data_IF_184600559931
#
_entry.id   IF_184600559931
#
_cell.length_a   1.000
_cell.length_b   1.000
_cell.length_c   1.000
_cell.angle_alpha   90.00
_cell.angle_beta   90.00
_cell.angle_gamma   90.00
#
_symmetry.space_group_name_H-M   'P 1'
#
loop_
_entity.id
_entity.type
_entity.pdbx_description
1 polymer ?
#
# COMPACT_ATOMS: atom_id res chain seq x y z
N UNK A 1 27.58 26.62 -17.99
CA UNK A 1 27.66 25.98 -19.15
C UNK A 1 28.24 24.68 -18.90
N UNK A 2 27.42 24.40 -18.39
CA UNK A 2 27.53 22.70 -17.48
C UNK A 2 25.72 22.11 -16.95
N UNK A 3 25.14 22.08 -17.61
CA UNK A 3 23.69 21.96 -16.96
C UNK A 3 22.93 21.06 -17.87
N UNK A 4 23.59 20.68 -19.01
CA UNK A 4 22.62 19.99 -19.38
C UNK A 4 23.04 18.80 -20.22
N UNK A 5 24.46 18.41 -19.74
CA UNK A 5 25.33 17.20 -19.97
C UNK A 5 24.37 15.57 -18.84
N UNK A 6 23.86 15.76 -17.47
CA UNK A 6 23.51 15.50 -16.59
C UNK A 6 22.09 14.96 -16.75
N UNK A 7 21.32 15.66 -17.18
CA UNK A 7 20.13 15.29 -18.08
C UNK A 7 19.39 14.41 -18.59
N UNK A 8 20.53 14.08 -19.14
CA UNK A 8 20.56 13.54 -21.02
C UNK A 8 21.12 12.47 -20.32
N UNK A 9 21.61 11.90 -19.46
CA UNK A 9 22.05 10.94 -18.49
C UNK A 9 21.06 9.87 -18.48
N UNK A 10 20.07 10.52 -17.45
CA UNK A 10 18.56 9.55 -17.13
C UNK A 10 17.57 9.01 -18.13
N UNK A 11 17.62 9.87 -18.85
CA UNK A 11 16.77 9.41 -20.16
C UNK A 11 17.82 8.70 -21.02
N UNK A 12 19.01 8.47 -21.06
CA UNK A 12 19.32 7.88 -22.40
C UNK A 12 19.33 6.19 -21.32
N UNK A 13 19.38 5.93 -19.96
CA UNK A 13 18.73 4.83 -19.26
C UNK A 13 17.56 4.28 -19.73
N UNK A 14 16.59 5.21 -20.23
CA UNK A 14 15.52 4.81 -20.40
C UNK A 14 14.81 4.80 -21.58
N UNK A 15 15.82 5.25 -22.17
CA UNK A 15 15.42 4.50 -24.13
C UNK A 15 16.65 3.56 -24.17
N UNK A 16 17.36 3.32 -23.89
CA UNK A 16 18.08 1.42 -23.85
C UNK A 16 17.50 0.78 -23.14
N UNK A 17 16.69 0.80 -21.81
CA UNK A 17 15.79 -0.01 -21.70
C UNK A 17 14.55 -0.47 -22.04
N UNK A 18 14.06 0.81 -22.87
CA UNK A 18 12.66 0.69 -23.68
C UNK A 18 13.24 -0.16 -25.58
N UNK A 19 14.60 -0.16 -25.98
CA UNK A 19 15.31 -0.49 -26.65
C UNK A 19 15.94 -2.40 -26.45
N UNK A 20 15.91 -2.83 -25.30
CA UNK A 20 16.12 -3.90 -24.58
C UNK A 20 14.45 -4.37 -24.72
N UNK A 21 13.34 -3.93 -24.36
CA UNK A 21 12.14 -4.21 -24.53
C UNK A 21 11.62 -4.81 -25.66
N UNK A 22 12.07 -3.99 -27.25
CA UNK A 22 11.43 -4.05 -28.34
C UNK A 22 12.28 -5.10 -28.64
N UNK A 23 13.69 -5.41 -28.25
CA UNK A 23 14.20 -6.21 -28.88
C UNK A 23 14.22 -8.12 -28.06
N UNK A 24 13.11 -8.19 -27.33
CA UNK A 24 12.77 -9.00 -26.08
C UNK A 24 13.26 -10.35 -26.81
N UNK A 25 12.75 -10.58 -28.31
CA UNK A 25 12.54 -11.66 -29.08
C UNK A 25 13.87 -12.15 -29.42
N UNK A 26 14.99 -11.05 -29.51
CA UNK A 26 16.47 -11.22 -29.92
C UNK A 26 17.63 -11.65 -29.50
N UNK A 27 17.30 -11.76 -27.91
CA UNK A 27 18.60 -11.72 -27.26
C UNK A 27 17.80 -12.78 -26.18
N UNK A 28 18.89 -13.38 -25.45
CA UNK A 28 18.76 -14.26 -24.78
C UNK A 28 18.18 -13.62 -22.97
N UNK A 29 19.38 -12.82 -22.87
CA UNK A 29 19.75 -12.16 -21.59
C UNK A 29 18.98 -10.58 -21.72
N UNK A 30 18.08 -10.30 -21.91
CA UNK A 30 17.41 -9.28 -21.92
C UNK A 30 17.08 -9.25 -20.21
N UNK A 31 16.40 -10.06 -19.42
CA UNK A 31 16.47 -9.44 -18.13
C UNK A 31 17.74 -9.33 -17.10
N UNK A 32 18.90 -9.73 -17.37
CA UNK A 32 19.56 -8.96 -17.06
C UNK A 32 20.15 -8.06 -17.39
N UNK A 33 20.46 -7.53 -18.82
CA UNK A 33 21.16 -6.37 -19.48
C UNK A 33 19.87 -5.12 -18.61
N UNK A 34 18.93 -5.63 -18.91
CA UNK A 34 18.12 -4.59 -18.40
C UNK A 34 17.83 -4.16 -16.57
N UNK A 35 18.28 -5.45 -16.19
CA UNK A 35 18.31 -5.48 -14.59
C UNK A 35 19.76 -4.54 -14.46
N UNK A 36 20.54 -4.93 -14.68
CA UNK A 36 22.14 -3.84 -15.19
C UNK A 36 21.77 -2.10 -15.24
N UNK A 37 20.58 -2.05 -16.43
CA UNK A 37 20.55 -0.56 -16.41
C UNK A 37 19.66 0.26 -15.66
N UNK A 38 19.14 -0.06 -15.13
CA UNK A 38 18.54 0.04 -13.69
C UNK A 38 19.32 -0.24 -12.45
N UNK A 39 20.07 -0.83 -12.27
CA UNK A 39 20.93 -0.94 -11.29
C UNK A 39 22.07 0.56 -10.88
N UNK A 40 22.73 0.34 -12.59
CA UNK A 40 22.93 1.81 -12.99
C UNK A 40 22.35 3.45 -12.65
N UNK A 41 21.51 3.15 -12.98
CA UNK A 41 20.49 4.28 -13.07
C UNK A 41 19.90 4.87 -11.57
N UNK A 42 19.80 3.77 -10.37
CA UNK A 42 19.81 3.63 -8.77
C UNK A 42 21.06 4.14 -8.31
N UNK A 43 22.13 3.71 -8.56
CA UNK A 43 23.62 4.02 -8.24
C UNK A 43 24.07 5.74 -8.87
N UNK A 44 23.45 6.03 -10.27
CA UNK A 44 23.59 7.54 -10.57
C UNK A 44 22.67 8.17 -10.05
N UNK A 45 21.36 7.80 -9.31
CA UNK A 45 20.60 8.49 -8.48
C UNK A 45 21.62 8.54 -6.72
N UNK A 46 22.00 7.96 -6.37
CA UNK A 46 22.74 8.19 -4.97
C UNK A 46 22.06 8.23 -3.93
N UNK A 47 22.51 8.12 -2.87
CA UNK A 47 21.52 8.43 -1.27
C UNK A 47 21.00 9.49 -0.73
N UNK A 48 21.67 10.34 -1.35
CA UNK A 48 20.93 12.22 -0.68
C UNK A 48 21.22 12.55 -2.04
N UNK A 49 20.00 12.44 -2.90
CA UNK A 49 19.95 13.37 -4.57
C UNK A 49 19.78 14.70 -3.72
N UNK A 50 20.44 15.65 -4.85
CA UNK A 50 20.37 16.93 -4.92
C UNK A 50 18.81 17.15 -5.30
N UNK A 51 18.12 18.61 -4.93
CA UNK A 51 16.74 18.81 -5.79
C UNK A 51 16.89 19.26 -7.16
N UNK A 52 18.25 19.39 -7.74
CA UNK A 52 18.01 19.07 -9.13
C UNK A 52 18.24 17.99 -9.88
N UNK A 53 18.96 17.21 -9.06
CA UNK A 53 19.25 15.72 -9.65
C UNK A 53 17.56 15.05 -9.22
N UNK A 54 17.12 15.42 -8.23
CA UNK A 54 15.35 14.66 -8.36
C UNK A 54 14.93 15.11 -9.17
N UNK A 55 14.91 16.58 -9.43
CA UNK A 55 13.93 17.19 -10.83
C UNK A 55 14.10 16.87 -11.59
N UNK A 56 15.36 16.25 -12.01
CA UNK A 56 16.17 15.94 -13.51
C UNK A 56 15.29 14.43 -13.35
N UNK A 57 15.65 13.38 -12.48
CA UNK A 57 15.31 12.45 -12.46
C UNK A 57 13.64 12.06 -12.25
N UNK A 58 12.81 12.68 -12.08
CA UNK A 58 11.52 13.04 -12.38
C UNK A 58 10.72 13.09 -13.76
N UNK A 59 11.24 13.88 -13.90
CA UNK A 59 11.25 14.18 -15.34
C UNK A 59 11.34 12.58 -16.49
N UNK A 60 13.04 12.64 -16.54
CA UNK A 60 12.68 11.19 -17.04
C UNK A 60 12.14 10.14 -16.85
N UNK A 61 11.53 9.70 -15.33
CA UNK A 61 11.09 8.30 -15.16
C UNK A 61 9.65 8.79 -15.42
N UNK A 62 8.36 10.16 -15.49
CA UNK A 62 7.51 10.65 -15.51
C UNK A 62 7.12 11.16 -16.64
N UNK A 63 8.23 11.80 -17.47
CA UNK A 63 7.25 12.85 -18.39
C UNK A 63 8.20 11.72 -19.78
N UNK A 64 6.83 12.46 -20.83
CA UNK A 64 7.52 12.34 -22.20
C UNK A 64 6.68 10.98 -22.57
N UNK A 65 6.85 10.03 -23.96
CA UNK A 65 6.33 8.72 -24.20
C UNK A 65 7.39 7.14 -24.05
N UNK A 66 8.74 7.45 -23.77
CA UNK A 66 9.14 6.26 -23.52
C UNK A 66 9.52 7.20 -21.95
N UNK A 67 9.26 6.46 -20.84
CA UNK A 67 9.33 6.75 -19.55
C UNK A 67 9.04 5.67 -18.38
N UNK A 68 9.77 5.54 -17.21
CA UNK A 68 9.45 3.82 -16.60
C UNK A 68 8.05 3.64 -16.43
N UNK A 69 6.82 4.15 -16.51
CA UNK A 69 5.53 4.08 -16.97
C UNK A 69 5.15 3.41 -17.51
N UNK A 70 5.61 4.02 -18.46
CA UNK A 70 4.92 3.00 -20.21
C UNK A 70 6.25 1.57 -20.06
N UNK A 71 7.46 1.89 -19.53
CA UNK A 71 8.11 0.62 -19.78
C UNK A 71 7.07 -0.70 -18.83
N UNK A 72 6.95 -0.38 -17.54
CA UNK A 72 6.43 -1.24 -16.65
C UNK A 72 5.11 -1.84 -17.41
N UNK A 73 4.32 -0.88 -17.90
CA UNK A 73 2.63 -0.86 -18.65
C UNK A 73 3.24 -1.74 -19.65
N UNK A 74 4.12 -2.08 -20.58
CA UNK A 74 4.17 -2.94 -21.73
C UNK A 74 4.96 -3.85 -21.07
N UNK A 75 5.69 -4.09 -20.07
CA UNK A 75 6.24 -5.76 -19.54
C UNK A 75 5.63 -6.42 -18.75
N UNK A 76 4.31 -5.50 -18.01
CA UNK A 76 3.72 -6.18 -17.08
C UNK A 76 3.00 -7.52 -17.56
N UNK A 77 2.97 -8.70 -18.84
CA UNK A 77 2.70 -9.88 -19.15
C UNK A 77 3.83 -10.90 -19.47
N UNK A 78 5.09 -9.87 -19.67
CA UNK A 78 6.43 -10.06 -19.90
C UNK A 78 6.82 -11.13 -18.68
N UNK A 79 6.77 -12.45 -18.68
CA UNK A 79 7.37 -13.16 -17.89
C UNK A 79 9.08 -13.09 -17.57
N UNK A 80 10.02 -12.89 -18.79
CA UNK A 80 11.28 -12.70 -19.34
C UNK A 80 11.34 -11.78 -18.52
N UNK A 81 11.22 -10.49 -18.03
CA UNK A 81 11.20 -9.21 -17.48
C UNK A 81 11.22 -9.37 -15.89
N UNK A 82 10.97 -10.37 -15.18
CA UNK A 82 10.81 -10.87 -14.02
C UNK A 82 11.67 -9.59 -12.61
N UNK A 83 13.13 -10.10 -12.90
CA UNK A 83 14.15 -9.49 -12.58
C UNK A 83 14.55 -7.86 -12.36
N UNK A 84 14.49 -7.66 -13.57
CA UNK A 84 13.88 -5.93 -14.11
C UNK A 84 12.56 -5.29 -13.31
N UNK A 85 11.66 -6.04 -13.43
CA UNK A 85 10.67 -5.69 -12.54
C UNK A 85 10.59 -5.08 -11.37
N UNK A 86 11.66 -6.38 -10.81
CA UNK A 86 11.65 -6.07 -9.34
C UNK A 86 12.63 -5.19 -9.05
N UNK A 87 13.37 -4.85 -9.62
CA UNK A 87 15.06 -3.54 -9.64
C UNK A 87 14.02 -1.99 -9.43
N UNK A 88 12.66 -2.51 -10.61
CA UNK A 88 12.59 -0.93 -11.32
C UNK A 88 11.65 -0.47 -9.52
N UNK A 89 10.79 -1.50 -8.94
CA UNK A 89 9.44 -1.29 -8.31
C UNK A 89 10.73 -0.94 -6.81
N UNK A 90 11.92 -1.84 -6.69
CA UNK A 90 12.63 -1.62 -5.69
C UNK A 90 13.18 0.15 -5.69
N UNK A 91 13.68 0.45 -6.99
CA UNK A 91 14.23 1.85 -7.32
C UNK A 91 12.69 3.00 -7.18
N UNK A 92 11.67 2.91 -7.45
CA UNK A 92 11.20 3.27 -7.15
C UNK A 92 10.21 3.88 -6.02
N UNK A 93 10.74 2.76 -5.32
CA UNK A 93 10.27 2.65 -3.29
C UNK A 93 11.15 3.78 -3.04
N UNK A 94 12.64 3.83 -3.32
CA UNK A 94 13.54 4.52 -2.76
C UNK A 94 13.66 5.99 -3.63
N UNK A 95 12.88 6.28 -4.33
CA UNK A 95 12.92 7.36 -5.83
C UNK A 95 11.08 8.10 -4.96
N UNK A 96 10.63 7.61 -4.40
CA UNK A 96 9.60 7.87 -4.14
C UNK A 96 9.52 8.66 -2.22
N UNK A 97 10.31 7.73 -2.32
CA UNK A 97 10.91 8.10 -0.50
C UNK A 97 11.71 9.62 -0.74
N UNK A 98 12.37 10.07 -1.28
CA UNK A 98 13.88 10.71 -1.83
C UNK A 98 12.73 11.83 -2.24
N UNK A 99 11.96 12.16 -3.48
CA UNK A 99 11.20 12.84 -4.05
C UNK A 99 10.31 13.72 -3.29
N UNK A 100 9.97 12.45 -1.90
CA UNK A 100 8.49 13.20 -1.08
C UNK A 100 7.68 14.14 -1.95
N UNK A 101 6.71 14.80 -1.30
CA UNK A 101 6.08 15.72 -1.60
C UNK A 101 5.66 16.16 -3.44
N UNK A 102 6.97 15.75 -4.06
CA UNK A 102 6.90 16.33 -5.20
C UNK A 102 6.59 14.95 -6.49
N UNK A 103 6.44 14.51 -6.08
CA UNK A 103 5.69 13.21 -6.55
C UNK A 103 4.10 13.22 -6.79
N UNK A 104 4.05 14.25 -6.11
CA UNK A 104 2.09 13.94 -5.72
C UNK A 104 1.27 14.38 -7.18
N UNK A 105 1.74 15.54 -7.95
CA UNK A 105 1.64 15.16 -9.59
C UNK A 105 1.21 14.11 -10.30
N UNK A 106 2.39 13.40 -9.99
CA UNK A 106 2.52 12.26 -11.08
C UNK A 106 1.52 10.94 -9.95
N UNK A 107 1.17 11.09 -8.99
CA UNK A 107 1.01 9.53 -7.79
C UNK A 107 -0.32 9.29 -8.69
N UNK A 108 -1.55 9.42 -9.13
CA UNK A 108 -2.58 8.83 -9.51
C UNK A 108 -2.43 8.17 -10.56
N UNK A 109 -1.30 8.89 -11.58
CA UNK A 109 -0.69 7.89 -12.45
C UNK A 109 -0.15 6.26 -12.21
N UNK A 110 1.13 7.16 -11.36
CA UNK A 110 1.92 5.67 -10.72
C UNK A 110 1.07 4.45 -9.97
N UNK A 111 0.38 4.74 -8.92
CA UNK A 111 -1.06 3.85 -8.59
C UNK A 111 -1.64 3.47 -9.32
N UNK A 112 -1.95 4.09 -10.88
CA UNK A 112 -2.52 3.53 -11.63
C UNK A 112 -1.88 2.47 -12.29
N UNK A 113 -0.68 2.98 -12.60
CA UNK A 113 0.31 1.47 -13.21
C UNK A 113 0.72 0.16 -12.70
N UNK A 114 0.96 0.66 -10.91
CA UNK A 114 0.71 -0.36 -10.32
C UNK A 114 0.22 -1.79 -9.90
N UNK A 115 -1.40 -0.83 -9.84
CA UNK A 115 -2.55 -1.80 -9.79
C UNK A 115 -2.42 -2.09 -10.83
N UNK A 116 -2.46 -1.96 -12.22
CA UNK A 116 -2.87 -2.58 -13.74
C UNK A 116 -1.40 -3.82 -13.18
N UNK A 117 0.12 -3.70 -12.92
CA UNK A 117 0.71 -4.41 -13.02
C UNK A 117 0.61 -5.58 -11.80
N UNK A 118 -0.29 -5.38 -10.74
CA UNK A 118 -0.50 -6.25 -9.80
C UNK A 118 -1.36 -7.05 -10.18
N UNK A 119 -2.19 -6.67 -11.50
CA UNK A 119 -3.86 -7.47 -11.78
C UNK A 119 -2.95 -8.25 -12.87
N UNK A 120 -2.32 -7.60 -13.41
CA UNK A 120 -2.16 -8.70 -14.75
C UNK A 120 -0.53 -9.43 -14.42
N UNK A 121 0.27 -9.41 -13.90
CA UNK A 121 1.49 -10.39 -13.73
C UNK A 121 0.94 -11.17 -12.77
N UNK A 122 1.96 -12.03 -12.73
CA UNK A 122 1.43 -13.44 -11.76
C UNK A 122 2.70 -14.35 -11.20
N UNK A 123 3.89 -13.07 -11.56
CA UNK A 123 5.34 -13.49 -10.44
C UNK A 123 5.08 -12.48 -9.29
N UNK A 124 4.62 -13.40 -7.87
CA UNK A 124 4.73 -13.19 -7.05
C UNK A 124 5.95 -12.12 -6.09
N UNK A 125 6.83 -12.48 -6.64
CA UNK A 125 8.03 -11.07 -6.37
C UNK A 125 7.71 -10.00 -6.76
N UNK A 126 7.26 -9.82 -7.72
CA UNK A 126 6.97 -8.43 -8.60
C UNK A 126 5.61 -7.47 -8.03
N UNK A 127 4.58 -9.11 -7.93
CA UNK A 127 2.80 -8.06 -7.18
C UNK A 127 4.05 -8.01 -5.66
N UNK A 128 4.65 -8.48 -4.67
CA UNK A 128 4.85 -8.25 -3.73
C UNK A 128 5.85 -6.77 -3.54
N UNK A 129 6.78 -6.90 -4.49
CA UNK A 129 7.65 -5.52 -4.65
C UNK A 129 6.76 -4.20 -4.75
N UNK A 130 5.09 -3.54 -5.66
CA UNK A 130 4.67 -3.51 -5.21
C UNK A 130 3.73 -2.28 -4.11
N UNK A 131 3.92 -3.28 -3.28
CA UNK A 131 3.34 -2.52 -2.12
C UNK A 131 4.08 -1.99 -1.26
N UNK A 132 5.35 -1.86 -0.90
CA UNK A 132 6.34 -0.80 -0.59
C UNK A 132 6.06 0.66 -1.09
N UNK A 133 5.92 0.24 -2.70
CA UNK A 133 6.10 1.74 -3.46
C UNK A 133 4.28 2.57 -2.90
N UNK A 134 3.76 1.82 -3.66
CA UNK A 134 2.00 2.22 -2.73
C UNK A 134 1.95 2.34 -1.51
N UNK A 135 2.33 2.23 -0.17
CA UNK A 135 2.20 2.40 1.05
C UNK A 135 3.14 3.92 1.27
N UNK A 136 4.19 3.65 0.93
CA UNK A 136 5.21 5.34 1.15
C UNK A 136 4.28 6.00 0.00
N UNK A 137 3.99 6.11 -1.30
CA UNK A 137 2.90 7.24 -1.72
C UNK A 137 1.55 7.63 -1.41
N UNK A 138 0.90 6.46 -0.62
CA UNK A 138 -0.45 6.41 -0.15
C UNK A 138 0.09 7.56 1.33
N UNK A 139 1.00 7.17 1.97
CA UNK A 139 1.76 8.31 3.46
C UNK A 139 1.99 9.47 2.80
N UNK A 140 2.67 9.90 1.60
CA UNK A 140 2.58 10.94 1.31
C UNK A 140 1.71 12.03 0.56
N UNK A 141 0.53 10.94 0.42
CA UNK A 141 -0.85 11.33 -0.56
C UNK A 141 -1.83 11.83 0.83
N UNK A 142 -1.56 11.59 2.53
CA UNK A 142 -2.73 11.36 2.99
C UNK A 142 -2.90 13.04 3.21
N UNK A 143 -3.84 13.18 3.02
CA UNK A 143 -4.51 14.91 3.05
C UNK A 143 -4.62 15.45 1.52
N UNK A 144 -4.47 14.84 -0.05
CA UNK A 144 -4.57 15.00 -1.11
C UNK A 144 -6.40 14.75 -1.23
N UNK A 145 -6.61 15.49 -2.31
CA UNK A 145 -8.18 14.95 -2.40
C UNK A 145 -7.81 13.95 -3.41
N UNK A 146 -7.46 14.27 -4.84
CA UNK A 146 -6.96 13.36 -5.84
C UNK A 146 -7.01 11.67 -5.45
N UNK A 147 -6.02 11.45 -4.55
CA UNK A 147 -5.82 10.30 -3.74
C UNK A 147 -6.91 9.65 -2.92
N UNK A 148 -7.74 10.71 -2.18
CA UNK A 148 -8.64 10.25 -1.75
C UNK A 148 -9.61 9.78 -2.36
N UNK A 149 -9.86 10.47 -3.78
CA UNK A 149 -11.01 9.67 -4.82
C UNK A 149 -10.41 8.57 -4.78
N UNK A 150 -9.50 7.83 -5.10
CA UNK A 150 -8.73 6.56 -5.59
C UNK A 150 -9.01 5.65 -4.64
N UNK A 151 -8.80 5.87 -3.48
CA UNK A 151 -8.72 4.74 -2.20
C UNK A 151 -10.12 3.67 -2.21
N UNK A 152 -10.99 4.28 -2.71
CA UNK A 152 -12.05 3.24 -2.73
C UNK A 152 -11.82 2.13 -4.00
N UNK A 153 -11.36 2.63 -5.31
CA UNK A 153 -10.95 1.52 -5.79
C UNK A 153 -9.85 0.73 -5.69
N UNK A 154 -8.54 1.20 -5.26
CA UNK A 154 -7.79 0.37 -4.37
C UNK A 154 -8.20 -0.83 -3.23
N UNK A 155 -9.06 0.11 -2.15
CA UNK A 155 -9.62 -0.78 -1.46
C UNK A 155 -10.50 -2.28 -1.87
N UNK A 156 -11.53 -2.12 -2.86
CA UNK A 156 -12.26 -2.48 -3.50
C UNK A 156 -11.04 -4.25 -4.48
N UNK A 157 -10.23 -3.30 -4.96
CA UNK A 157 -9.11 -4.47 -5.73
C UNK A 157 -8.78 -5.29 -4.73
N UNK A 158 -8.18 -5.04 -4.19
CA UNK A 158 -7.49 -5.62 -2.74
C UNK A 158 -8.52 -6.53 -2.00
N UNK A 159 -9.44 -6.01 -2.02
CA UNK A 159 -10.55 -6.46 -0.96
C UNK A 159 -10.55 -7.83 -1.92
N UNK A 160 -11.31 -7.65 -3.53
CA UNK A 160 -11.57 -9.02 -4.10
C UNK A 160 -10.26 -9.89 -4.16
N UNK A 161 -9.22 -9.67 -4.33
CA UNK A 161 -7.66 -10.45 -4.39
C UNK A 161 -7.89 -11.00 -3.26
N UNK A 162 -8.36 -11.28 -1.81
CA UNK A 162 -8.80 -11.57 -0.76
C UNK A 162 -9.99 -12.00 -0.56
N UNK A 163 -10.73 -12.02 -1.49
CA UNK A 163 -12.31 -12.37 -1.39
C UNK A 163 -12.17 -13.78 -1.97
N UNK A 164 -12.47 -14.97 -1.30
CA UNK A 164 -14.04 -15.48 -0.73
C UNK A 164 -14.60 -16.21 -1.44
N UNK A 165 -14.26 -16.62 -2.76
CA UNK A 165 -14.62 -17.21 -3.93
C UNK A 165 -13.43 -17.37 -4.74
N UNK A 166 -12.74 -18.65 -4.85
CA UNK A 166 -11.91 -18.89 -5.47
C UNK A 166 -10.38 -18.76 -6.23
N UNK A 167 -10.04 -17.60 -5.01
CA UNK A 167 -8.39 -16.74 -5.60
C UNK A 167 -7.39 -17.44 -5.27
N UNK A 168 -6.97 -18.20 -6.69
CA UNK A 168 -5.36 -18.75 -6.84
C UNK A 168 -4.31 -17.73 -6.02
N UNK A 169 -4.14 -16.35 -6.12
CA UNK A 169 -3.24 -15.83 -5.12
C UNK A 169 -2.39 -16.49 -4.23
N UNK A 170 -1.16 -16.53 -3.79
CA UNK A 170 -0.30 -17.13 -2.70
C UNK A 170 -0.71 -16.66 -1.65
N UNK A 171 -0.65 -17.10 -0.36
CA UNK A 171 -0.80 -16.60 0.84
C UNK A 171 -0.24 -15.78 0.85
N UNK A 172 1.36 -15.25 0.55
CA UNK A 172 1.78 -14.52 0.83
C UNK A 172 1.26 -12.61 0.46
N UNK A 173 0.78 -13.11 -0.76
CA UNK A 173 0.32 -11.99 -1.76
C UNK A 173 -0.78 -11.54 -0.75
N UNK A 174 -2.27 -12.47 -0.04
CA UNK A 174 -3.34 -12.35 0.30
C UNK A 174 -2.96 -11.63 1.65
N UNK A 175 -2.03 -12.11 2.15
CA UNK A 175 -1.26 -10.98 3.74
C UNK A 175 -0.71 -9.49 3.41
N UNK A 176 -0.06 -9.86 2.27
CA UNK A 176 0.32 -8.15 2.10
C UNK A 176 -0.89 -7.24 1.50
N UNK A 177 -1.55 -7.74 0.84
CA UNK A 177 -2.88 -7.50 0.68
C UNK A 177 -3.71 -6.49 1.92
N UNK A 178 -3.80 -7.59 2.73
CA UNK A 178 -4.12 -7.55 4.33
C UNK A 178 -3.69 -5.96 5.26
N UNK A 179 -1.90 -6.11 4.40
CA UNK A 179 -1.27 -5.09 4.86
C UNK A 179 -1.38 -3.47 4.54
N UNK A 180 -1.68 -3.93 3.56
CA UNK A 180 -1.68 -2.30 2.75
C UNK A 180 -3.20 -1.90 2.98
N UNK A 181 -4.28 -2.91 3.07
CA UNK A 181 -5.91 -2.33 3.30
C UNK A 181 -5.68 -1.72 5.33
N UNK A 182 -5.10 -2.66 5.85
CA UNK A 182 -4.44 -1.63 7.48
C UNK A 182 -3.90 -0.57 7.18
N UNK A 183 -3.05 -0.25 6.32
CA UNK A 183 -2.28 0.81 5.83
C UNK A 183 -3.52 2.01 5.50
N UNK A 184 -4.44 1.68 4.62
CA UNK A 184 -5.38 2.64 4.16
C UNK A 184 -6.38 3.01 5.43
N UNK A 185 -6.67 2.14 6.30
CA UNK A 185 -7.14 2.66 7.47
C UNK A 185 -6.85 3.59 8.21
N UNK A 186 -5.10 3.54 8.32
CA UNK A 186 -4.85 4.53 8.91
C UNK A 186 -4.44 5.57 8.26
N UNK A 187 -4.59 5.97 7.29
CA UNK A 187 -4.28 7.23 6.28
C UNK A 187 -5.60 7.92 5.64
N UNK A 188 -6.31 6.88 5.16
CA UNK A 188 -7.63 7.32 4.88
C UNK A 188 -8.70 6.81 6.14
N UNK A 189 -9.35 6.72 6.74
CA UNK A 189 -10.48 6.11 7.93
C UNK A 189 -11.74 6.56 7.48
N UNK A 190 -12.08 7.72 7.08
CA UNK A 190 -13.32 8.38 6.48
C UNK A 190 -13.85 7.36 5.06
N UNK A 191 -12.61 7.07 4.33
CA UNK A 191 -13.31 6.40 2.93
C UNK A 191 -13.14 4.80 3.30
N UNK A 192 -12.32 4.55 3.66
CA UNK A 192 -12.46 2.92 4.56
C UNK A 192 -13.26 2.65 5.08
N UNK A 193 -14.00 3.27 5.93
CA UNK A 193 -15.45 3.35 6.64
C UNK A 193 -16.36 2.79 6.35
N UNK A 194 -16.44 2.63 4.96
CA UNK A 194 -17.86 1.88 4.16
C UNK A 194 -17.31 0.39 4.46
N UNK A 195 -15.86 0.17 4.51
CA UNK A 195 -15.79 -1.43 4.70
C UNK A 195 -15.50 -1.84 6.00
N UNK A 196 -15.52 -1.32 6.84
CA UNK A 196 -16.00 -1.50 8.31
C UNK A 196 -16.81 -2.58 8.77
N UNK A 197 -17.38 -3.46 7.91
CA UNK A 197 -18.02 -4.41 7.84
C UNK A 197 -17.56 -5.45 8.40
N UNK A 198 -18.18 -5.94 9.57
CA UNK A 198 -17.64 -7.33 10.49
C UNK A 198 -17.74 -8.50 10.18
N UNK A 199 -18.17 -8.42 8.66
CA UNK A 199 -18.16 -9.79 8.20
C UNK A 199 -16.68 -9.69 7.00
N UNK A 200 -16.47 -8.34 6.94
CA UNK A 200 -15.17 -8.22 6.25
C UNK A 200 -13.52 -8.22 7.33
N UNK A 201 -14.18 -7.60 8.16
CA UNK A 201 -13.10 -8.08 9.48
C UNK A 201 -13.20 -9.72 10.03
N UNK A 202 -13.88 -10.54 10.03
CA UNK A 202 -14.12 -11.61 10.38
C UNK A 202 -13.60 -12.47 9.39
N UNK A 203 -13.96 -12.65 7.97
CA UNK A 203 -13.15 -13.27 7.16
C UNK A 203 -11.32 -13.07 6.91
N UNK A 204 -10.62 -11.61 7.17
CA UNK A 204 -9.65 -11.41 7.66
C UNK A 204 -9.63 -12.23 8.83
N UNK A 205 -9.96 -12.43 10.19
CA UNK A 205 -9.90 -12.41 11.24
C UNK A 205 -9.57 -14.63 10.91
N UNK A 206 -10.39 -14.87 9.89
CA UNK A 206 -10.44 -16.32 9.18
C UNK A 206 -9.18 -16.75 8.73
N UNK A 207 -8.82 -15.51 7.61
CA UNK A 207 -7.65 -15.91 6.82
C UNK A 207 -6.24 -15.58 7.78
N UNK A 208 -6.41 -15.30 8.80
CA UNK A 208 -5.07 -14.40 9.73
C UNK A 208 -4.98 -16.68 10.60
N UNK A 209 -5.78 -16.41 11.02
CA UNK A 209 -5.79 -17.70 12.10
C UNK A 209 -5.69 -18.85 11.50
N UNK A 210 -5.52 -19.44 9.83
CA UNK A 210 -5.47 -20.35 9.09
C UNK A 210 -4.19 -19.86 8.44
N UNK A 211 -3.57 -18.98 8.08
CA UNK A 211 -2.47 -18.70 7.45
C UNK A 211 -1.43 -18.15 8.63
N UNK A 212 -1.20 -18.04 9.41
CA UNK A 212 -0.76 -17.60 11.17
C UNK A 212 1.19 -16.96 10.72
N UNK A 213 1.12 -16.03 10.20
CA UNK A 213 2.53 -15.62 10.28
C UNK A 213 2.35 -14.01 10.83
N UNK A 214 3.60 -13.72 11.42
CA UNK A 214 3.18 -12.65 12.73
C UNK A 214 3.66 -11.40 12.16
N UNK A 215 4.02 -11.44 10.71
CA UNK A 215 4.46 -10.07 9.93
C UNK A 215 2.67 -9.38 9.73
N UNK A 216 2.07 -10.58 9.77
CA UNK A 216 0.57 -9.29 9.67
C UNK A 216 -0.95 -9.48 10.94
N UNK A 217 0.59 -9.37 11.95
CA UNK A 217 -0.49 -8.87 13.14
C UNK A 217 -1.03 -7.15 13.24
N UNK A 218 0.45 -6.63 12.82
CA UNK A 218 0.27 -5.00 13.23
C UNK A 218 -0.96 -4.87 12.10
N UNK A 219 -1.39 -4.95 10.45
CA UNK A 219 -2.42 -4.38 9.76
C UNK A 219 -3.64 -4.93 10.40
N UNK A 220 -3.82 -6.17 11.21
CA UNK A 220 -5.00 -6.62 12.04
C UNK A 220 -5.04 -5.94 12.94
N UNK A 221 -4.35 -5.09 13.30
CA UNK A 221 -4.45 -4.50 14.63
C UNK A 221 -5.41 -3.21 14.36
N UNK A 222 -5.01 -2.73 13.24
CA UNK A 222 -5.50 -1.66 12.82
C UNK A 222 -6.97 -1.61 12.18
N UNK A 223 -7.05 -2.99 11.49
CA UNK A 223 -8.14 -3.19 10.86
C UNK A 223 -9.45 -3.64 12.21
N UNK A 224 -9.11 -4.48 13.32
CA UNK A 224 -9.75 -4.26 14.16
C UNK A 224 -10.16 -3.21 15.12
N UNK A 225 -9.13 -2.23 15.45
CA UNK A 225 -9.38 -0.98 16.26
C UNK A 225 -10.44 0.04 15.24
N UNK A 226 -10.12 -0.27 13.58
CA UNK A 226 -11.07 0.78 12.50
C UNK A 226 -12.34 0.11 12.88
N UNK A 227 -12.41 -0.66 13.23
CA UNK A 227 -14.16 -1.89 13.26
C UNK A 227 -14.70 -1.75 14.26
N UNK A 228 -13.88 -1.40 15.00
CA UNK A 228 -14.26 -1.38 17.09
C UNK A 228 -14.71 0.50 17.00
N UNK A 229 -13.85 1.17 16.38
CA UNK A 229 -13.70 2.85 16.80
C UNK A 229 -15.17 3.37 15.44
N UNK A 230 -15.20 2.66 14.75
CA UNK A 230 -16.48 3.66 13.51
C UNK A 230 -17.87 2.35 13.56
N UNK A 231 -17.90 0.91 13.58
CA UNK A 231 -18.74 0.36 13.51
C UNK A 231 -20.25 0.84 14.28
N UNK A 232 -20.16 0.90 15.97
CA UNK A 232 -20.81 2.03 16.59
C UNK A 232 -21.55 2.68 15.91
N UNK A 233 -21.16 3.66 14.90
CA UNK A 233 -21.08 4.74 15.41
C UNK A 233 -22.51 5.41 14.19
N UNK A 234 -22.57 4.07 13.31
CA UNK A 234 -23.05 3.60 11.45
C UNK A 234 -24.07 2.86 11.53
N UNK A 235 -24.04 1.89 12.54
CA UNK A 235 -25.15 0.91 12.29
C UNK A 235 -25.67 0.53 13.98
N UNK A 236 -27.18 0.89 13.90
CA UNK A 236 -27.38 1.03 15.61
C UNK A 236 -28.09 -0.63 16.09
N UNK A 237 -27.98 -1.69 15.13
CA UNK A 237 -28.18 -2.93 15.53
C UNK A 237 -27.67 -3.77 14.86
N UNK A 238 -27.38 -5.67 14.96
CA UNK A 238 -26.89 -5.75 16.46
C UNK A 238 -25.68 -5.89 17.13
N UNK A 239 -25.03 -4.63 17.23
CA UNK A 239 -23.69 -4.35 17.74
C UNK A 239 -23.30 -5.54 18.69
N UNK A 240 -24.11 -6.01 19.34
CA UNK A 240 -23.92 -7.50 20.08
C UNK A 240 -23.14 -8.71 19.39
N UNK A 241 -23.67 -9.13 18.59
CA UNK A 241 -23.67 -10.38 17.87
C UNK A 241 -21.98 -10.25 16.85
N UNK A 242 -21.91 -8.80 16.32
CA UNK A 242 -20.53 -8.51 15.88
C UNK A 242 -19.34 -8.22 16.73
N UNK A 243 -19.63 -7.87 18.12
CA UNK A 243 -18.77 -7.49 18.82
C UNK A 243 -18.29 -8.98 19.25
N UNK A 244 -19.76 -9.83 19.70
CA UNK A 244 -19.45 -11.13 19.81
C UNK A 244 -18.60 -12.01 18.87
N UNK A 245 -18.94 -11.54 17.87
CA UNK A 245 -17.92 -12.62 16.84
C UNK A 245 -16.04 -12.20 16.21
N UNK A 246 -16.26 -10.96 16.62
CA UNK A 246 -15.17 -10.17 16.78
C UNK A 246 -14.39 -10.80 17.81
N UNK A 247 -14.78 -10.35 19.10
CA UNK A 247 -14.13 -10.74 20.04
C UNK A 247 -13.97 -12.85 20.43
N UNK A 248 -14.85 -13.36 19.53
CA UNK A 248 -15.02 -15.22 19.08
C UNK A 248 -13.47 -15.47 18.46
N UNK A 249 -13.50 -14.59 17.37
CA UNK A 249 -12.25 -14.42 16.53
C UNK A 249 -11.03 -14.15 17.63
N UNK A 250 -10.78 -13.11 17.78
CA UNK A 250 -9.75 -12.55 18.66
C UNK A 250 -9.55 -14.01 19.78
N UNK A 251 -10.22 -14.53 20.41
CA UNK A 251 -10.42 -15.37 21.42
C UNK A 251 -9.88 -16.65 20.66
N UNK A 252 -10.13 -16.82 19.39
CA UNK A 252 -9.66 -17.82 18.91
C UNK A 252 -7.92 -17.97 18.08
N UNK A 253 -7.53 -17.08 18.55
CA UNK A 253 -5.69 -16.37 18.42
C UNK A 253 -5.05 -16.99 19.79
N UNK A 254 -5.64 -17.40 20.52
CA UNK A 254 -5.30 -17.94 22.36
C UNK A 254 -5.05 -19.06 22.01
N UNK A 255 -4.91 -19.84 20.63
CA UNK A 255 -4.29 -21.42 19.97
C UNK A 255 -2.71 -21.16 19.90
N UNK A 256 -2.42 -19.43 19.72
CA UNK A 256 -0.92 -19.16 19.24
C UNK A 256 -0.47 -18.26 20.34
N UNK A 257 -0.11 -18.36 21.58
CA UNK A 257 0.25 -16.88 22.59
C UNK A 257 1.19 -16.37 22.24
N UNK A 258 1.78 -17.21 21.41
CA UNK A 258 3.16 -15.84 21.05
C UNK A 258 2.15 -14.61 19.90
N UNK A 259 1.07 -15.17 19.41
CA UNK A 259 0.65 -14.04 18.71
C UNK A 259 -0.39 -12.99 19.47
N UNK A 260 -0.74 -14.20 20.20
CA UNK A 260 -2.37 -13.22 21.15
C UNK A 260 -2.22 -12.11 22.15
N UNK A 261 -0.89 -12.70 22.76
CA UNK A 261 -0.25 -11.55 23.96
C UNK A 261 0.04 -10.13 23.32
N UNK A 262 1.13 -10.44 22.57
CA UNK A 262 1.03 -8.89 22.15
C UNK A 262 -0.15 -8.37 21.00
N UNK A 263 -0.84 -8.99 20.62
CA UNK A 263 -2.31 -8.40 19.62
C UNK A 263 -3.27 -7.88 20.40
N UNK A 264 -3.30 -8.84 21.76
CA UNK A 264 -4.50 -8.17 22.78
C UNK A 264 -3.86 -7.16 23.60
N UNK A 265 -2.68 -7.24 23.77
CA UNK A 265 -2.12 -6.36 24.70
C UNK A 265 -2.19 -4.78 23.86
N UNK A 266 -1.93 -4.45 22.56
CA UNK A 266 -1.89 -3.15 21.51
C UNK A 266 -3.52 -3.10 21.12
N UNK A 267 -4.27 -4.25 20.60
CA UNK A 267 -5.87 -3.42 20.87
C UNK A 267 -6.31 -3.07 22.43
N UNK A 268 -6.32 -3.55 23.20
CA UNK A 268 -6.61 -3.15 24.48
C UNK A 268 -6.02 -1.79 25.23
N UNK A 269 -4.94 -1.40 24.33
CA UNK A 269 -4.27 -0.10 24.73
C UNK A 269 -4.89 1.10 23.78
N UNK A 270 -5.02 0.74 22.61
CA UNK A 270 -5.64 1.89 21.58
C UNK A 270 -6.92 2.24 21.61
N UNK A 271 -7.82 0.30 21.99
CA UNK A 271 -8.93 0.81 22.20
C UNK A 271 -9.28 1.25 23.85
N UNK A 272 -8.79 1.11 24.44
CA UNK A 272 -8.79 1.68 26.36
C UNK A 272 -8.53 3.34 25.97
N UNK A 273 -7.60 3.51 25.39
CA UNK A 273 -6.78 5.16 25.56
C UNK A 273 -8.26 5.77 24.55
N UNK A 274 -8.51 5.14 23.58
CA UNK A 274 -9.80 5.95 22.83
C UNK A 274 -11.02 5.89 23.39
N UNK A 275 -11.74 5.08 23.79
CA UNK A 275 -12.64 4.88 24.78
C UNK A 275 -12.91 5.95 25.49
N UNK A 276 -11.56 5.93 27.06
CA UNK A 276 -11.42 6.81 27.72
C UNK A 276 -11.44 8.22 27.03
N UNK A 277 -10.14 8.50 26.37
CA UNK A 277 -10.71 9.91 25.03
C UNK A 277 -11.82 10.10 24.64
N UNK A 278 -13.14 9.65 24.29
CA UNK A 278 -14.13 9.79 23.89
C UNK A 278 -15.15 10.07 24.86
N UNK A 279 -15.13 9.16 26.39
CA UNK A 279 -15.71 9.52 27.37
C UNK A 279 -15.55 11.11 28.27
N UNK A 280 -14.41 11.12 27.77
CA UNK A 280 -14.30 12.39 28.34
C UNK A 280 -14.76 13.84 27.75
N UNK A 281 -14.47 13.15 26.03
CA UNK A 281 -15.17 14.25 25.24
C UNK A 281 -16.69 14.16 25.42
N UNK A 282 -17.45 13.34 25.72
CA UNK A 282 -18.73 13.56 25.62
C UNK A 282 -19.09 13.98 27.19
N UNK A 283 -18.23 14.11 28.28
CA UNK A 283 -18.41 14.33 29.46
C UNK A 283 -18.16 15.85 29.36
N UNK A 284 -17.65 16.52 29.04
CA UNK A 284 -16.97 17.74 28.77
C UNK A 284 -18.07 18.83 27.70
N UNK A 285 -18.36 17.95 26.59
CA UNK A 285 -19.22 18.40 26.17
C UNK A 285 -21.07 18.38 26.65
N UNK A 286 -20.98 17.66 27.53
CA UNK A 286 -22.46 17.59 28.19
C UNK A 286 -22.57 18.49 29.61
N UNK A 287 -20.98 18.72 30.20
CA UNK A 287 -20.70 20.03 30.95
C UNK A 287 -20.92 21.13 30.58
N UNK A 288 -19.97 21.28 29.19
CA UNK A 288 -20.05 22.42 28.50
C UNK A 288 -21.55 23.14 27.95
N UNK A 289 -22.56 22.16 27.37
CA UNK A 289 -23.97 22.29 27.03
C UNK A 289 -24.86 22.51 28.53
N UNK A 290 -24.29 21.96 29.58
CA UNK A 290 -24.95 22.11 31.26
C UNK A 290 -24.43 23.94 31.67
N UNK A 291 -23.93 24.23 31.14
CA UNK A 291 -23.00 25.61 31.44
C UNK A 291 -23.29 26.74 30.45
N UNK A 292 -23.97 26.52 29.26
CA UNK A 292 -24.05 27.27 28.18
C UNK A 292 -25.66 27.63 28.30
N UNK A 293 -26.71 26.96 29.07
CA UNK A 293 -27.99 26.96 29.42
C UNK A 293 -28.21 27.94 30.70
N UNK A 294 -27.43 28.68 31.43
CA UNK A 294 -28.15 29.02 32.11
C UNK A 294 -27.76 30.71 31.95
#
# INVERSE_FOLDING_TARGET
MTDSSSASNFDNYIVELHENLDRLRDISDVDEQSSTIIADLAQAYSEHPSPMQTAMCLSALFCGQKNILTFLRRSCSKTELKKTKVEILQFLKFFVESAGVKILPHAVELKTVLLTIFNVDNASDVRASIFPVLSQLMELSAGSSDMQNEVDKMATTFLDQIGLQSSKAAATIKGLCLAFLGLLCKFFPEHMRKYSDPLLLGQYLKYLHEQIDEEFLCPLERLTVMTIDYYPRYQPKPLAKIYSFVIKKILGLQTKPNVYKPFLTEIVTQVLIRCCSHQFKIFYLRIIRKFSTR
#
